data_IF_940407920684
#
_entry.id   IF_940407920684
#
_cell.length_a   1.000
_cell.length_b   1.000
_cell.length_c   1.000
_cell.angle_alpha   90.00
_cell.angle_beta   90.00
_cell.angle_gamma   90.00
#
_symmetry.space_group_name_H-M   'P 1'
#
loop_
_entity.id
_entity.type
_entity.pdbx_description
1 polymer ?
#
# COMPACT_ATOMS: atom_id res chain seq x y z
N UNK A 1 42.19 52.98 -2.43
CA UNK A 1 41.74 51.71 -2.76
C UNK A 1 40.40 51.60 -2.92
N UNK A 2 39.76 52.14 -4.19
CA UNK A 2 38.35 52.24 -4.23
C UNK A 2 37.10 51.48 -4.56
N UNK A 3 37.61 50.43 -3.52
CA UNK A 3 36.00 49.43 -3.68
C UNK A 3 34.59 49.82 -4.44
N UNK A 4 34.50 49.38 -5.74
CA UNK A 4 33.42 49.77 -6.40
C UNK A 4 32.24 49.62 -5.86
N UNK A 5 31.21 50.42 -5.38
CA UNK A 5 29.76 50.19 -5.18
C UNK A 5 28.56 49.28 -5.35
N UNK A 6 29.53 48.96 -7.06
CA UNK A 6 28.54 48.48 -7.81
C UNK A 6 28.99 46.35 -7.55
N UNK A 7 30.13 46.59 -6.53
CA UNK A 7 30.11 45.05 -6.22
C UNK A 7 29.66 44.73 -5.07
N UNK A 8 29.11 45.41 -4.00
CA UNK A 8 28.23 45.35 -3.26
C UNK A 8 27.11 45.21 -3.41
N UNK A 9 26.23 45.58 -4.45
CA UNK A 9 24.83 45.69 -4.98
C UNK A 9 24.76 44.26 -5.66
N UNK A 10 25.66 43.91 -5.79
CA UNK A 10 25.14 42.69 -7.27
C UNK A 10 24.90 41.10 -5.58
N UNK A 11 25.73 41.52 -4.60
CA UNK A 11 26.03 40.63 -3.56
C UNK A 11 24.70 39.87 -3.17
N UNK A 12 23.38 41.29 -2.57
CA UNK A 12 22.51 41.27 -2.17
C UNK A 12 21.04 41.31 -2.78
N UNK A 13 21.24 40.81 -3.85
CA UNK A 13 20.00 40.46 -4.58
C UNK A 13 20.08 38.83 -5.11
N UNK A 14 21.01 37.37 -4.06
CA UNK A 14 21.04 36.31 -4.51
C UNK A 14 20.49 35.71 -3.12
N UNK A 15 19.80 36.25 -2.26
CA UNK A 15 19.52 35.41 -1.16
C UNK A 15 18.06 35.35 -0.70
N UNK A 16 17.16 35.91 -1.76
CA UNK A 16 15.84 35.76 -1.63
C UNK A 16 14.61 35.46 -2.38
N UNK A 17 14.79 34.12 -2.89
CA UNK A 17 14.49 33.20 -3.74
C UNK A 17 14.55 31.49 -3.26
N UNK A 18 14.42 31.39 -2.05
CA UNK A 18 14.18 30.40 -1.46
C UNK A 18 13.00 30.46 -0.37
N UNK A 19 11.76 30.93 -1.36
CA UNK A 19 10.42 30.67 -0.54
C UNK A 19 10.45 28.83 -0.45
N UNK A 20 10.30 28.82 1.13
CA UNK A 20 9.97 27.44 1.36
C UNK A 20 8.35 27.34 0.64
N UNK A 21 8.35 26.86 -0.68
CA UNK A 21 7.50 26.00 -0.82
C UNK A 21 7.29 25.02 0.04
N UNK A 22 7.21 24.73 0.90
CA UNK A 22 6.52 23.55 1.67
C UNK A 22 5.31 24.81 2.58
N UNK A 23 3.89 23.47 1.72
CA UNK A 23 2.72 24.58 2.18
C UNK A 23 2.80 23.87 3.63
N UNK A 24 2.70 24.30 4.62
CA UNK A 24 2.55 24.21 6.18
C UNK A 24 1.26 22.57 5.91
N UNK A 25 2.04 21.30 6.45
CA UNK A 25 1.03 20.42 6.51
C UNK A 25 -0.09 20.63 6.99
N UNK A 26 -1.31 20.56 6.87
CA UNK A 26 -2.28 20.84 7.03
C UNK A 26 -3.09 19.98 8.61
N UNK A 27 -2.55 20.30 9.77
CA UNK A 27 -2.63 19.44 10.68
C UNK A 27 -4.38 19.50 11.45
N UNK A 28 -4.78 18.45 11.31
CA UNK A 28 -5.96 18.19 11.55
C UNK A 28 -6.51 16.73 12.61
N UNK A 29 -6.78 16.61 13.68
CA UNK A 29 -7.65 16.00 14.30
C UNK A 29 -7.55 14.47 13.11
N UNK A 30 -8.92 15.09 12.44
CA UNK A 30 -9.43 13.67 11.76
C UNK A 30 -9.82 14.28 10.69
N UNK A 31 -9.65 13.98 9.29
CA UNK A 31 -10.20 14.04 7.69
C UNK A 31 -11.10 13.09 7.42
N UNK A 32 -12.04 13.55 6.94
CA UNK A 32 -13.33 12.55 6.28
C UNK A 32 -13.49 13.51 4.80
N UNK A 33 -13.45 12.66 3.68
CA UNK A 33 -13.71 12.98 2.50
C UNK A 33 -15.59 12.33 1.91
N UNK A 34 -16.39 12.56 2.16
CA UNK A 34 -17.19 12.27 2.05
C UNK A 34 -17.40 12.70 0.20
N UNK A 35 -17.42 11.45 -0.57
CA UNK A 35 -17.86 11.97 -2.21
C UNK A 35 -16.68 11.64 -2.69
N UNK A 36 -15.31 11.61 -2.62
CA UNK A 36 -14.63 11.02 -3.40
C UNK A 36 -14.71 10.69 -5.04
N UNK A 37 -15.22 11.29 -6.23
CA UNK A 37 -15.70 11.66 -7.45
C UNK A 37 -14.33 10.83 -8.06
N UNK A 38 -14.32 9.99 -8.84
CA UNK A 38 -13.49 9.62 -10.42
C UNK A 38 -14.40 9.50 -11.60
N UNK A 39 -13.75 10.17 -12.81
CA UNK A 39 -14.37 9.77 -13.99
C UNK A 39 -13.12 10.16 -14.81
N UNK A 40 -13.06 8.89 -15.64
CA UNK A 40 -12.24 9.02 -16.82
C UNK A 40 -12.63 8.51 -18.56
N UNK A 41 -12.58 8.72 -19.48
CA UNK A 41 -12.56 8.01 -20.36
C UNK A 41 -12.61 6.94 -21.00
N UNK A 42 -11.20 6.26 -20.78
CA UNK A 42 -10.81 4.86 -21.01
C UNK A 42 -11.15 4.14 -19.94
N UNK A 43 -11.30 2.97 -20.40
CA UNK A 43 -11.73 1.65 -19.00
C UNK A 43 -12.81 1.70 -18.69
N UNK A 44 -12.93 1.41 -17.12
CA UNK A 44 -13.84 1.74 -16.05
C UNK A 44 -14.49 3.06 -15.76
N UNK A 45 -15.70 3.52 -16.17
CA UNK A 45 -16.11 4.71 -15.97
C UNK A 45 -16.38 5.06 -14.82
N UNK A 46 -15.73 5.21 -13.88
CA UNK A 46 -15.94 5.98 -12.57
C UNK A 46 -15.89 5.85 -11.09
N UNK A 47 -15.81 6.10 -10.03
CA UNK A 47 -16.05 5.16 -8.63
C UNK A 47 -16.30 6.69 -8.04
N UNK A 48 -17.25 6.06 -6.74
CA UNK A 48 -17.63 6.93 -5.69
C UNK A 48 -17.15 6.43 -4.54
N UNK A 49 -16.65 6.73 -3.70
CA UNK A 49 -16.04 6.58 -2.45
C UNK A 49 -16.45 7.33 -1.24
N UNK A 50 -16.50 7.15 -0.24
CA UNK A 50 -16.11 7.73 1.25
C UNK A 50 -15.04 6.92 1.55
N UNK A 51 -14.03 8.63 2.52
CA UNK A 51 -13.22 8.02 3.06
C UNK A 51 -12.78 8.59 4.61
N UNK A 52 -12.03 8.23 6.00
CA UNK A 52 -11.90 8.55 6.51
C UNK A 52 -11.06 8.37 7.39
N UNK A 53 -9.61 9.55 7.85
CA UNK A 53 -8.51 9.22 8.17
C UNK A 53 -7.44 8.50 6.98
N UNK A 54 -7.85 8.17 5.81
CA UNK A 54 -7.33 7.51 4.94
C UNK A 54 -7.65 6.10 4.64
N UNK A 55 -8.58 6.05 5.44
CA UNK A 55 -9.24 4.73 5.47
C UNK A 55 -10.56 4.71 4.57
N UNK A 56 -10.89 3.54 3.63
CA UNK A 56 -12.30 3.51 2.72
C UNK A 56 -13.09 3.06 3.77
N UNK A 57 -14.32 3.52 4.10
CA UNK A 57 -15.40 3.55 4.86
C UNK A 57 -16.47 2.60 4.11
N UNK A 58 -16.74 2.81 2.89
CA UNK A 58 -17.33 2.52 1.24
C UNK A 58 -17.15 3.02 -0.21
N UNK A 59 -17.28 2.43 -0.84
CA UNK A 59 -17.64 2.25 -2.08
C UNK A 59 -18.77 1.88 -2.47
N UNK A 60 -19.26 2.94 -3.95
CA UNK A 60 -20.54 2.54 -4.45
C UNK A 60 -20.33 1.48 -6.29
N UNK A 61 -20.80 0.44 -5.81
CA UNK A 61 -21.19 -0.41 -6.76
C UNK A 61 -21.73 0.22 -8.08
N UNK A 62 -21.41 1.01 -9.05
CA UNK A 62 -22.36 1.63 -9.98
C UNK A 62 -23.03 0.98 -11.47
N UNK A 63 -22.77 -0.13 -11.17
CA UNK A 63 -23.22 -1.26 -12.14
C UNK A 63 -24.09 -2.07 -11.14
N UNK A 64 -24.14 -2.42 -10.09
CA UNK A 64 -25.23 -3.08 -9.16
C UNK A 64 -26.28 -1.96 -8.44
N UNK A 65 -25.62 -0.99 -8.51
CA UNK A 65 -26.54 0.62 -7.61
C UNK A 65 -26.22 0.10 -6.37
N UNK A 66 -25.02 -0.32 -5.74
CA UNK A 66 -25.26 -0.72 -4.09
C UNK A 66 -23.79 -0.04 -3.49
N UNK A 67 -24.32 0.03 -1.53
CA UNK A 67 -23.54 0.54 -1.27
C UNK A 67 -22.44 -0.67 -0.77
N UNK A 68 -21.26 -0.53 -0.94
CA UNK A 68 -20.67 -1.62 -0.46
C UNK A 68 -19.94 -1.41 0.84
N UNK A 69 -19.40 -1.36 1.96
CA UNK A 69 -18.82 -1.50 2.95
C UNK A 69 -17.94 -1.97 3.42
N UNK A 70 -16.61 -1.31 3.38
CA UNK A 70 -15.88 -1.88 4.17
C UNK A 70 -15.61 -2.70 5.30
N UNK A 71 -16.16 -2.02 6.06
CA UNK A 71 -16.36 -3.04 7.23
C UNK A 71 -17.83 -3.45 7.56
N UNK A 72 -18.23 -4.67 7.80
CA UNK A 72 -19.74 -5.10 8.47
C UNK A 72 -20.42 -4.61 9.39
N UNK A 73 -19.47 -3.92 10.11
CA UNK A 73 -19.83 -2.62 11.46
C UNK A 73 -20.62 -1.67 10.77
N UNK A 74 -19.53 -1.46 9.63
CA UNK A 74 -20.29 0.40 9.22
C UNK A 74 -21.47 0.23 8.58
N UNK A 75 -22.02 -0.92 8.09
CA UNK A 75 -23.12 -0.67 7.43
C UNK A 75 -24.43 -1.08 8.10
N UNK A 76 -24.40 -0.45 9.49
CA UNK A 76 -25.00 0.06 10.28
C UNK A 76 -25.76 1.63 9.95
N UNK A 77 -24.67 2.40 9.06
CA UNK A 77 -25.38 3.16 8.41
C UNK A 77 -25.55 3.17 7.54
N UNK A 78 -26.51 4.44 6.75
CA UNK A 78 -27.06 3.79 5.42
C UNK A 78 -26.04 4.83 4.52
N UNK A 79 -26.55 4.46 3.19
CA UNK A 79 -25.93 5.98 2.28
C UNK A 79 -27.11 5.26 0.99
N UNK A 80 -27.63 6.25 0.21
CA UNK A 80 -28.29 6.04 -0.97
C UNK A 80 -27.53 5.78 -2.33
N UNK A 81 -27.10 5.20 -3.07
CA UNK A 81 -26.36 4.91 -3.98
C UNK A 81 -26.66 5.83 -5.28
N UNK A 82 -28.06 5.93 -5.48
CA UNK A 82 -28.40 7.01 -6.14
C UNK A 82 -27.90 8.67 -6.20
N UNK A 83 -27.11 8.95 -5.09
CA UNK A 83 -26.60 10.54 -5.14
C UNK A 83 -25.20 10.28 -5.84
N UNK A 84 -24.63 8.51 -5.40
CA UNK A 84 -23.55 8.61 -6.22
C UNK A 84 -23.63 8.23 -7.78
N UNK A 85 -24.63 7.86 -8.26
CA UNK A 85 -24.85 7.81 -9.95
C UNK A 85 -24.90 9.17 -10.20
N UNK A 86 -25.36 9.97 -9.69
CA UNK A 86 -26.10 11.49 -9.65
C UNK A 86 -24.53 12.40 -9.78
N UNK A 87 -23.82 12.27 -9.15
CA UNK A 87 -22.63 12.80 -8.99
C UNK A 87 -21.35 12.47 -10.26
N UNK A 88 -21.95 10.77 -10.27
CA UNK A 88 -20.64 10.69 -11.86
C UNK A 88 -21.47 10.82 -12.98
N UNK A 89 -22.66 10.76 -13.35
CA UNK A 89 -22.93 11.54 -14.28
C UNK A 89 -22.62 13.06 -14.56
N UNK A 90 -22.51 14.27 -13.66
CA UNK A 90 -22.26 15.09 -13.77
C UNK A 90 -20.41 15.25 -14.24
N UNK A 91 -20.11 14.29 -13.03
CA UNK A 91 -18.57 14.45 -13.32
C UNK A 91 -17.82 13.63 -14.85
N UNK A 92 -18.79 12.90 -15.70
CA UNK A 92 -18.48 12.75 -17.17
C UNK A 92 -19.06 14.13 -17.82
N UNK A 93 -20.25 15.06 -17.51
CA UNK A 93 -20.18 15.97 -18.11
C UNK A 93 -19.07 17.53 -18.38
N UNK A 94 -18.36 17.61 -16.50
CA UNK A 94 -17.44 17.90 -16.26
C UNK A 94 -16.22 17.86 -17.13
N UNK A 95 -15.68 16.19 -16.68
CA UNK A 95 -14.84 15.95 -17.72
C UNK A 95 -14.75 16.29 -19.35
N UNK A 96 -15.77 15.77 -19.81
CA UNK A 96 -15.99 15.95 -21.58
C UNK A 96 -15.99 17.85 -21.79
N UNK A 97 -16.14 18.72 -20.73
CA UNK A 97 -15.74 20.11 -21.15
C UNK A 97 -14.50 20.79 -20.48
N UNK A 98 -14.01 19.68 -19.82
CA UNK A 98 -12.66 19.92 -19.74
C UNK A 98 -11.52 19.61 -20.28
N UNK A 99 -11.84 18.57 -21.10
CA UNK A 99 -11.01 18.00 -22.15
C UNK A 99 -10.95 18.78 -23.09
N UNK A 100 -12.13 19.31 -23.91
CA UNK A 100 -12.54 20.49 -24.69
C UNK A 100 -11.67 21.61 -24.72
N UNK A 101 -11.79 22.24 -23.34
CA UNK A 101 -11.00 23.89 -23.08
C UNK A 101 -9.60 23.11 -23.05
N UNK A 102 -9.12 22.27 -22.18
CA UNK A 102 -7.49 21.78 -22.69
C UNK A 102 -7.11 21.03 -23.70
N UNK A 103 -8.02 21.39 -25.14
CA UNK A 103 -7.00 21.24 -26.35
C UNK A 103 -6.63 19.25 -26.35
N UNK A 104 -7.96 19.10 -25.11
CA UNK A 104 -7.79 17.12 -24.93
C UNK A 104 -5.93 16.97 -24.86
N UNK A 105 -5.32 17.92 -23.85
CA UNK A 105 -4.46 17.29 -23.00
C UNK A 105 -4.25 16.21 -22.69
N UNK A 106 -3.63 14.94 -22.65
CA UNK A 106 -3.73 13.79 -21.88
C UNK A 106 -3.04 13.88 -20.51
N UNK A 107 -4.03 13.20 -19.69
CA UNK A 107 -2.59 12.89 -18.35
C UNK A 107 -1.56 12.10 -18.14
N UNK A 108 -0.93 12.69 -17.80
CA UNK A 108 0.90 12.09 -17.82
C UNK A 108 0.73 10.93 -17.25
N UNK A 109 1.47 9.55 -17.33
CA UNK A 109 1.57 8.54 -16.55
C UNK A 109 2.45 8.80 -15.66
N UNK A 110 2.23 8.03 -14.44
CA UNK A 110 2.79 7.99 -13.55
C UNK A 110 3.97 6.64 -13.44
N UNK A 111 4.88 5.99 -12.82
CA UNK A 111 4.99 4.36 -12.53
C UNK A 111 4.78 4.54 -11.00
N UNK A 112 4.16 3.56 -10.76
CA UNK A 112 3.72 3.32 -9.61
C UNK A 112 4.63 2.40 -8.75
N UNK A 113 4.59 2.18 -7.64
CA UNK A 113 5.72 1.70 -6.36
C UNK A 113 4.49 0.97 -5.26
N UNK A 114 5.34 -0.50 -5.59
CA UNK A 114 4.83 -1.86 -5.10
C UNK A 114 5.69 -2.21 -3.79
N UNK A 115 4.73 -2.53 -2.79
CA UNK A 115 5.33 -2.96 -1.31
C UNK A 115 4.58 -3.88 -1.21
N UNK A 116 5.01 -5.28 -0.71
CA UNK A 116 4.13 -6.71 -0.67
C UNK A 116 4.83 -7.00 1.02
N UNK A 117 4.27 -7.29 2.07
CA UNK A 117 4.36 -7.38 3.47
C UNK A 117 2.86 -8.29 3.54
N UNK A 118 3.43 -9.18 5.12
CA UNK A 118 1.82 -10.06 5.95
C UNK A 118 1.87 -9.05 6.98
N UNK A 119 0.59 -9.43 6.92
CA UNK A 119 -0.53 -8.62 7.73
C UNK A 119 0.04 -8.83 9.15
N UNK A 120 0.63 -10.01 9.55
CA UNK A 120 0.91 -10.84 11.10
C UNK A 120 2.21 -11.36 10.82
N UNK A 121 3.28 -11.52 11.52
CA UNK A 121 4.86 -12.53 11.33
C UNK A 121 4.07 -14.07 10.84
N UNK A 122 4.69 -14.29 10.24
CA UNK A 122 4.16 -15.47 9.49
C UNK A 122 4.69 -16.84 10.39
N UNK A 123 3.42 -18.00 10.56
CA UNK A 123 3.98 -18.86 11.77
C UNK A 123 3.05 -19.80 10.65
N UNK A 124 4.24 -21.78 10.16
CA UNK A 124 3.51 -22.19 9.00
C UNK A 124 2.55 -22.87 9.46
N UNK A 125 1.48 -23.67 8.70
CA UNK A 125 0.05 -24.02 8.92
C UNK A 125 -0.86 -23.28 10.12
N UNK A 126 -1.00 -22.08 9.55
CA UNK A 126 -1.54 -21.06 10.53
C UNK A 126 -1.90 -19.61 9.30
N UNK A 127 -3.37 -19.46 8.86
CA UNK A 127 -4.22 -19.01 8.20
C UNK A 127 -3.27 -17.08 8.21
N UNK A 128 -2.92 -16.47 7.30
CA UNK A 128 -2.52 -15.10 7.36
C UNK A 128 -2.95 -14.38 5.93
N UNK A 129 -2.76 -12.99 5.79
CA UNK A 129 -2.90 -12.00 4.62
C UNK A 129 -1.83 -11.67 4.06
N UNK A 130 -1.33 -11.77 3.02
CA UNK A 130 -0.18 -10.90 2.35
C UNK A 130 -1.08 -9.82 1.83
N UNK A 131 -0.38 -8.67 2.12
CA UNK A 131 -0.81 -7.17 1.35
C UNK A 131 -0.08 -6.57 0.46
N UNK A 132 -0.43 -6.62 -0.65
CA UNK A 132 0.34 -5.21 -1.48
C UNK A 132 -0.24 -4.11 -1.56
N UNK A 133 0.73 -3.25 -1.08
CA UNK A 133 0.32 -2.15 -1.60
C UNK A 133 0.79 -1.71 -2.92
N UNK A 134 0.17 -1.00 -3.64
CA UNK A 134 0.32 -0.17 -4.98
C UNK A 134 0.23 1.21 -4.83
N UNK A 135 1.62 2.48 -5.12
CA UNK A 135 1.46 4.04 -4.51
C UNK A 135 1.51 4.10 -5.69
N UNK A 136 1.28 5.43 -5.89
CA UNK A 136 1.79 6.38 -6.93
C UNK A 136 1.09 6.30 -7.71
N UNK A 137 -0.23 5.69 -8.24
CA UNK A 137 -0.61 5.36 -9.42
C UNK A 137 -1.78 6.58 -9.83
N UNK A 138 -1.29 6.62 -11.22
CA UNK A 138 -1.89 7.75 -11.75
C UNK A 138 -1.50 7.69 -13.16
N UNK A 139 -3.04 7.67 -14.28
CA UNK A 139 -3.66 7.66 -13.73
C UNK A 139 -5.05 6.39 -12.92
N UNK A 140 -5.78 6.50 -12.67
CA UNK A 140 -6.30 5.31 -11.46
C UNK A 140 -6.71 4.41 -12.18
N UNK A 141 -5.75 3.81 -13.28
CA UNK A 141 -6.00 1.98 -13.82
C UNK A 141 -4.97 1.51 -13.33
N UNK A 142 -5.31 0.12 -12.89
CA UNK A 142 -4.22 -0.69 -12.47
C UNK A 142 -4.53 -2.06 -12.62
N UNK A 143 -3.98 -3.07 -13.08
CA UNK A 143 -4.34 -4.30 -13.02
C UNK A 143 -3.60 -4.96 -11.77
N UNK A 144 -3.90 -5.52 -10.65
CA UNK A 144 -2.98 -6.09 -9.61
C UNK A 144 -3.70 -8.14 -9.98
N UNK A 145 -2.51 -8.67 -9.67
CA UNK A 145 -2.75 -10.02 -10.16
C UNK A 145 -1.78 -10.92 -8.66
N UNK A 146 -2.01 -11.72 -8.02
CA UNK A 146 -1.86 -12.34 -6.81
C UNK A 146 -1.51 -13.64 -8.07
N UNK A 147 0.00 -14.27 -7.69
CA UNK A 147 0.71 -15.56 -8.10
C UNK A 147 1.27 -16.06 -6.94
N UNK A 148 0.55 -17.34 -7.21
CA UNK A 148 1.51 -18.72 -6.30
C UNK A 148 2.46 -19.20 -6.85
N UNK A 149 3.53 -19.91 -6.76
CA UNK A 149 4.54 -20.29 -7.87
C UNK A 149 4.38 -20.17 -8.97
N UNK A 150 3.87 -18.93 -9.70
CA UNK A 150 4.12 -18.14 -10.67
C UNK A 150 2.61 -18.43 -11.41
N UNK A 151 1.92 -19.01 -10.68
CA UNK A 151 0.32 -19.51 -11.02
C UNK A 151 -0.61 -18.09 -10.70
N UNK A 152 -1.93 -17.95 -11.21
CA UNK A 152 -2.44 -16.52 -11.10
C UNK A 152 -3.16 -17.14 -10.08
N UNK A 153 -4.26 -16.69 -8.90
CA UNK A 153 -4.47 -17.35 -8.00
C UNK A 153 -5.61 -15.52 -7.78
N UNK A 154 -7.18 -16.41 -7.56
CA UNK A 154 -8.33 -15.81 -7.36
C UNK A 154 -8.65 -15.59 -6.04
N UNK A 155 -8.44 -16.87 -5.34
CA UNK A 155 -9.05 -17.69 -4.23
C UNK A 155 -8.66 -16.89 -3.05
N UNK A 156 -9.47 -15.96 -2.22
CA UNK A 156 -9.17 -15.47 -1.40
C UNK A 156 -8.33 -14.01 -1.38
N UNK A 157 -8.39 -13.30 -2.98
CA UNK A 157 -8.04 -12.48 -2.98
C UNK A 157 -9.32 -11.18 -2.83
N UNK A 158 -8.82 -9.93 -2.36
CA UNK A 158 -9.98 -8.78 -2.31
C UNK A 158 -9.34 -7.31 -2.63
N UNK A 159 -9.71 -6.26 -2.81
CA UNK A 159 -8.89 -4.98 -3.02
C UNK A 159 -9.91 -3.94 -2.42
N UNK A 160 -9.42 -2.74 -2.37
CA UNK A 160 -9.55 -1.37 -2.01
C UNK A 160 -10.30 -0.88 -3.45
N UNK A 161 -11.06 -0.01 -3.07
CA UNK A 161 -11.25 0.98 -4.33
C UNK A 161 -9.93 1.94 -4.64
N UNK A 162 -10.05 2.80 -5.29
CA UNK A 162 -8.55 3.73 -5.52
C UNK A 162 -8.56 4.96 -4.49
N UNK A 163 -7.49 4.84 -3.46
CA UNK A 163 -7.89 5.91 -1.72
C UNK A 163 -6.67 6.93 -2.27
N UNK A 164 -7.43 7.90 -2.53
CA UNK A 164 -6.78 9.92 -2.79
C UNK A 164 -5.70 9.89 -2.22
N UNK A 165 -4.45 10.52 -2.25
CA UNK A 165 -3.51 11.43 -1.73
C UNK A 165 -3.51 12.80 -1.76
N UNK A 166 -3.10 13.52 -0.99
CA UNK A 166 -2.39 14.96 -1.04
C UNK A 166 -1.99 15.36 -2.06
N UNK A 167 -1.47 14.77 -2.74
CA UNK A 167 -0.48 15.01 -4.01
C UNK A 167 -1.24 14.89 -5.53
N UNK A 168 -2.75 14.25 -5.68
CA UNK A 168 -3.96 14.13 -6.40
C UNK A 168 -3.45 12.90 -7.02
N UNK A 169 -2.12 12.07 -6.80
CA UNK A 169 -2.01 10.56 -6.99
C UNK A 169 -2.91 9.65 -6.32
N UNK A 170 -3.12 8.18 -6.14
CA UNK A 170 -3.67 7.74 -5.93
C UNK A 170 -2.97 6.25 -5.25
N UNK A 171 -3.38 5.50 -4.27
CA UNK A 171 -2.60 4.05 -3.97
C UNK A 171 -4.31 3.27 -4.27
N UNK A 172 -4.25 1.75 -4.08
CA UNK A 172 -4.32 0.94 -3.84
C UNK A 172 -4.34 -0.33 -3.47
N UNK A 173 -4.73 -1.07 -2.47
CA UNK A 173 -4.30 -2.25 -1.89
C UNK A 173 -4.85 -3.63 -2.38
N UNK A 174 -4.43 -4.63 -2.51
CA UNK A 174 -5.00 -5.63 -2.76
C UNK A 174 -4.22 -6.72 -1.67
N UNK A 175 -5.61 -7.85 -1.40
CA UNK A 175 -5.25 -8.51 -0.22
C UNK A 175 -5.21 -10.19 -0.33
N UNK A 176 -4.26 -11.11 -0.12
CA UNK A 176 -4.33 -12.22 -0.95
C UNK A 176 -4.58 -13.13 0.89
N UNK A 177 -5.68 -13.56 1.39
CA UNK A 177 -5.67 -14.72 2.41
C UNK A 177 -5.28 -15.93 1.93
N UNK A 178 -4.21 -16.31 2.87
CA UNK A 178 -3.21 -17.76 2.34
C UNK A 178 -2.80 -18.26 3.59
N UNK A 179 -2.92 -19.94 3.77
CA UNK A 179 -2.45 -20.62 4.68
C UNK A 179 -0.51 -20.64 4.29
N UNK A 180 -0.17 -20.44 5.78
CA UNK A 180 1.45 -19.94 5.47
C UNK A 180 2.23 -21.51 5.06
N UNK A 181 2.59 -21.90 4.03
CA UNK A 181 3.82 -22.73 3.88
C UNK A 181 5.27 -22.32 3.58
N UNK A 182 6.03 -23.18 3.91
CA UNK A 182 7.32 -23.09 3.32
C UNK A 182 8.01 -23.09 2.34
N UNK A 183 7.04 -23.85 1.39
CA UNK A 183 7.08 -24.46 -0.28
C UNK A 183 6.75 -23.50 -1.57
N UNK A 184 6.05 -22.29 -0.63
CA UNK A 184 4.23 -21.27 -1.42
C UNK A 184 5.62 -20.23 -1.48
N UNK A 185 5.51 -19.80 -2.61
CA UNK A 185 6.20 -18.53 -2.72
C UNK A 185 5.17 -17.88 -3.75
N UNK A 186 5.05 -16.15 -2.96
CA UNK A 186 3.60 -15.46 -3.22
C UNK A 186 4.83 -14.28 -4.15
N UNK A 187 4.28 -13.67 -4.96
CA UNK A 187 4.32 -12.22 -6.08
C UNK A 187 3.53 -11.60 -6.21
N UNK A 188 3.05 -10.35 -6.00
CA UNK A 188 2.05 -9.67 -6.48
C UNK A 188 2.50 -9.06 -7.94
N UNK A 189 1.80 -9.27 -9.03
CA UNK A 189 2.15 -8.87 -10.67
C UNK A 189 1.25 -7.25 -10.13
N UNK A 190 1.83 -5.98 -10.65
CA UNK A 190 1.17 -4.94 -11.32
C UNK A 190 1.86 -4.57 -12.53
N UNK A 191 0.13 -4.26 -13.35
CA UNK A 191 0.42 -3.33 -14.59
C UNK A 191 -0.61 -2.15 -14.22
N UNK A 192 0.42 -1.52 -15.57
CA UNK A 192 0.21 -0.08 -14.82
C UNK A 192 0.80 0.82 -16.71
N UNK A 193 0.15 1.95 -16.44
CA UNK A 193 0.59 2.31 -18.39
C UNK A 193 1.85 3.08 -18.34
N UNK A 194 2.13 3.41 -17.22
CA UNK A 194 3.45 3.93 -16.72
C UNK A 194 4.70 3.02 -16.58
N UNK A 195 4.71 1.47 -17.23
CA UNK A 195 5.15 0.78 -16.48
C UNK A 195 5.50 0.45 -18.27
N UNK A 196 6.90 0.28 -18.78
CA UNK A 196 7.11 -0.73 -19.79
C UNK A 196 7.03 -2.27 -19.77
N UNK A 197 7.21 -2.83 -18.84
CA UNK A 197 6.48 -4.13 -18.34
C UNK A 197 6.30 -4.18 -17.10
N UNK A 198 5.22 -5.18 -17.05
CA UNK A 198 4.38 -5.83 -15.52
C UNK A 198 5.20 -5.56 -14.38
N UNK A 199 5.07 -4.91 -13.25
CA UNK A 199 6.55 -5.07 -12.31
C UNK A 199 5.94 -6.27 -11.30
N UNK A 200 7.06 -7.06 -11.19
CA UNK A 200 6.66 -8.46 -10.39
C UNK A 200 6.99 -7.89 -9.11
N UNK A 201 7.02 -7.80 -7.43
CA UNK A 201 6.87 -7.49 -6.51
C UNK A 201 7.07 -8.88 -5.41
N UNK A 202 7.87 -9.78 -5.33
CA UNK A 202 8.13 -11.24 -4.38
C UNK A 202 7.96 -10.65 -3.21
N UNK A 203 7.52 -11.62 -2.57
CA UNK A 203 7.35 -11.06 -1.02
C UNK A 203 8.31 -12.46 -0.31
N UNK A 204 9.56 -11.70 0.14
CA UNK A 204 10.74 -12.24 1.18
C UNK A 204 10.18 -12.72 2.40
N UNK A 205 9.53 -13.96 2.22
CA UNK A 205 8.93 -14.54 4.14
C UNK A 205 9.90 -13.55 4.92
N UNK A 206 9.87 -13.17 5.74
CA UNK A 206 10.55 -13.08 7.40
C UNK A 206 11.77 -14.96 7.55
N UNK A 207 11.19 -15.61 7.25
CA UNK A 207 11.90 -17.10 6.98
C UNK A 207 12.52 -17.33 6.25
N UNK A 208 12.49 -16.68 5.10
CA UNK A 208 13.56 -17.18 3.89
C UNK A 208 15.09 -16.79 4.12
N UNK A 209 15.17 -16.15 5.24
CA UNK A 209 16.74 -16.15 5.64
C UNK A 209 17.02 -17.43 6.51
N UNK A 210 16.05 -18.26 7.43
CA UNK A 210 16.19 -19.46 8.14
C UNK A 210 16.15 -21.17 7.19
N UNK A 211 15.37 -20.54 6.10
CA UNK A 211 14.56 -21.80 5.50
C UNK A 211 15.76 -22.12 4.68
N UNK A 212 16.32 -21.38 3.91
CA UNK A 212 17.78 -21.03 2.94
C UNK A 212 18.61 -22.20 3.77
N UNK A 213 19.21 -21.88 4.67
CA UNK A 213 20.00 -22.82 5.55
C UNK A 213 19.81 -24.04 5.94
N UNK A 214 18.62 -24.52 5.50
CA UNK A 214 18.11 -25.97 5.65
C UNK A 214 18.44 -27.01 4.52
N UNK A 215 18.02 -26.33 3.40
CA UNK A 215 17.83 -26.79 2.21
C UNK A 215 19.36 -27.14 1.42
N UNK A 216 20.42 -26.82 1.85
CA UNK A 216 21.62 -26.77 1.80
C UNK A 216 22.93 -28.14 2.67
N UNK A 217 21.98 -28.25 3.76
CA UNK A 217 22.33 -29.46 4.73
C UNK A 217 22.07 -30.47 3.99
N UNK A 218 22.95 -31.03 2.67
CA UNK A 218 22.63 -32.37 2.56
C UNK A 218 23.45 -33.77 3.34
N UNK A 219 22.49 -34.01 4.31
CA UNK A 219 22.59 -34.77 5.34
C UNK A 219 22.73 -36.26 5.03
N UNK A 220 23.64 -36.54 5.32
CA UNK A 220 23.99 -38.31 5.37
C UNK A 220 23.30 -39.08 6.31
N UNK A 221 22.38 -39.87 5.58
CA UNK A 221 22.07 -41.22 6.71
C UNK A 221 22.84 -41.42 7.62
N UNK A 222 22.53 -41.46 8.85
CA UNK A 222 23.30 -41.44 10.05
C UNK A 222 23.70 -40.76 11.18
N UNK A 223 23.74 -39.66 11.18
CA UNK A 223 24.19 -38.79 12.19
C UNK A 223 23.06 -38.34 12.89
N UNK A 224 22.82 -39.01 14.11
CA UNK A 224 22.14 -38.42 15.93
C UNK A 224 23.00 -37.53 16.33
N UNK A 225 22.32 -36.85 16.43
CA UNK A 225 22.30 -35.55 17.74
C UNK A 225 22.32 -35.34 18.83
N UNK A 226 23.59 -35.27 19.68
CA UNK A 226 22.81 -35.49 21.35
C UNK A 226 22.09 -34.28 21.73
N UNK A 227 21.20 -34.23 22.82
CA UNK A 227 21.37 -33.36 24.03
C UNK A 227 21.70 -31.78 24.18
N UNK A 228 23.23 -32.17 23.33
CA UNK A 228 24.01 -30.24 24.09
C UNK A 228 24.22 -29.95 22.76
N UNK A 229 23.75 -30.19 21.21
CA UNK A 229 23.46 -29.59 19.97
C UNK A 229 24.95 -28.98 19.83
N UNK A 230 26.21 -29.65 19.80
CA UNK A 230 27.36 -29.83 18.94
C UNK A 230 27.50 -31.25 17.88
N UNK A 231 26.62 -30.52 16.53
CA UNK A 231 27.16 -31.37 15.46
C UNK A 231 28.11 -30.73 14.73
N UNK A 232 29.97 -31.71 15.07
CA UNK A 232 30.99 -31.37 14.12
C UNK A 232 30.51 -32.07 12.72
N UNK A 233 30.86 -30.51 12.11
CA UNK A 233 31.28 -30.63 10.75
C UNK A 233 31.76 -29.65 10.07
N UNK A 234 32.40 -29.73 9.44
CA UNK A 234 33.25 -28.92 8.81
C UNK A 234 33.02 -27.67 7.82
N UNK A 235 32.72 -26.87 7.53
CA UNK A 235 31.74 -25.89 6.24
C UNK A 235 33.37 -25.35 5.39
N UNK A 236 33.29 -26.30 4.32
CA UNK A 236 34.35 -25.49 3.49
C UNK A 236 34.35 -24.01 2.79
N UNK A 237 35.17 -23.20 3.35
CA UNK A 237 35.69 -21.87 2.28
C UNK A 237 34.37 -21.16 1.77
N UNK A 238 34.02 -19.88 2.24
CA UNK A 238 34.26 -18.35 1.17
C UNK A 238 34.13 -17.20 2.49
N UNK A 239 34.74 -16.24 1.81
CA UNK A 239 35.33 -15.34 3.49
C UNK A 239 33.93 -14.21 3.55
N UNK A 240 33.49 -13.84 4.81
CA UNK A 240 33.02 -12.61 5.25
C UNK A 240 34.08 -11.54 4.83
N UNK A 241 33.19 -10.05 4.50
CA UNK A 241 33.55 -8.77 4.96
C UNK A 241 32.79 -8.29 5.65
N UNK A 242 33.62 -7.86 7.06
CA UNK A 242 33.13 -7.50 8.43
C UNK A 242 32.23 -6.41 8.03
N UNK A 243 30.76 -5.66 8.20
CA UNK A 243 30.10 -4.64 8.87
C UNK A 243 29.44 -4.97 10.01
N UNK A 244 29.88 -4.75 10.86
CA UNK A 244 28.58 -4.49 12.22
C UNK A 244 27.94 -3.13 12.08
N UNK A 245 26.61 -3.21 12.33
CA UNK A 245 25.80 -2.45 11.74
C UNK A 245 25.37 -3.00 13.63
N UNK A 246 24.99 -2.21 14.70
CA UNK A 246 24.48 -2.45 15.93
C UNK A 246 23.11 -1.74 15.47
N UNK A 247 22.04 -2.90 16.21
CA UNK A 247 20.10 -2.38 16.22
C UNK A 247 20.35 -1.26 16.61
N UNK A 248 19.44 -0.09 15.96
CA UNK A 248 18.82 0.61 16.75
C UNK A 248 17.26 0.20 16.02
N UNK A 249 16.55 -0.45 16.86
CA UNK A 249 14.67 -0.59 16.93
C UNK A 249 14.49 0.82 16.50
N UNK A 250 13.30 1.19 15.43
CA UNK A 250 12.63 2.41 15.62
C UNK A 250 11.41 1.55 16.45
N UNK A 251 11.00 2.28 17.62
CA UNK A 251 9.33 2.19 18.12
C UNK A 251 8.50 1.71 17.31
N UNK A 252 7.87 0.77 17.78
CA UNK A 252 6.22 0.36 16.74
C UNK A 252 5.59 1.37 17.43
N UNK A 253 4.80 2.53 16.10
CA UNK A 253 3.56 3.01 16.49
C UNK A 253 2.60 1.78 16.76
N UNK A 254 1.92 1.34 18.01
CA UNK A 254 0.91 0.77 17.96
C UNK A 254 -0.14 1.76 18.35
N UNK A 255 -1.19 1.71 17.55
CA UNK A 255 -2.23 2.57 18.08
C UNK A 255 -3.30 1.58 18.61
N UNK A 256 -3.93 1.94 19.57
CA UNK A 256 -4.42 1.25 20.16
C UNK A 256 -6.27 1.71 20.30
N UNK A 257 -7.14 0.57 18.87
CA UNK A 257 -8.49 1.17 19.11
C UNK A 257 -9.13 -0.19 18.79
N UNK A 258 -8.58 -1.23 19.95
CA UNK A 258 -10.01 -2.52 20.04
C UNK A 258 -9.29 -3.14 21.69
N UNK A 259 -9.59 -2.44 22.77
CA UNK A 259 -9.87 -3.14 23.79
C UNK A 259 -11.75 -2.76 24.29
N UNK A 260 -12.10 -3.64 24.16
CA UNK A 260 -13.42 -3.28 24.94
C UNK A 260 -13.25 -3.84 26.06
N UNK A 261 -13.84 -2.70 26.87
CA UNK A 261 -14.09 -3.48 28.51
C UNK A 261 -15.34 -3.36 28.67
N UNK A 262 -15.08 -5.20 28.84
CA UNK A 262 -16.46 -5.39 29.40
C UNK A 262 -16.58 -4.91 30.98
N UNK A 263 -18.04 -4.04 31.45
CA UNK A 263 -17.65 -3.64 32.98
C UNK A 263 -19.38 -3.95 33.12
N UNK A 264 -19.18 -4.91 33.98
CA UNK A 264 -20.79 -5.37 34.77
C UNK A 264 -21.27 -4.70 35.42
N UNK A 265 -22.28 -4.16 35.35
CA UNK A 265 -23.26 -3.58 36.70
C UNK A 265 -23.86 -5.07 37.21
N UNK A 266 -23.11 -4.38 38.68
CA UNK A 266 -23.50 -4.99 39.82
C UNK A 266 -24.87 -4.34 40.50
N UNK A 267 -25.55 -4.40 41.09
CA UNK A 267 -26.85 -3.99 41.40
C UNK A 267 -26.93 -4.70 43.00
N UNK A 268 -26.41 -3.55 44.19
CA UNK A 268 -26.75 -4.01 45.58
C UNK A 268 -27.52 -2.49 46.43
N UNK A 269 -28.25 -2.50 46.77
CA UNK A 269 -28.97 -1.92 47.39
C UNK A 269 -28.60 -0.80 48.65
#
# INVERSE_FOLDING_TARGET
MILNKALMLAALALTTVMSPCGGEEIVADHVASYGVNLYQSYGFSGQYSHEFDGDEQFYVDLERKETVWQLPVLSQFSFDAQFALTNIAVGKQNLNYLMKQSNSTAATNEVPEVTVFSKSPVTLGHPNTLICLVDNIFPPVVNITWLSNGHSVTEGVSETSFLSKSDHSFFKISYLTFLASADEIYDCKVEHWGLDEPLLKHWAGDSSAHVRAHRDCGLRPGVVCGPRGHCGGHCLHHPRPAFSWCLQTPRALVNPILEGKEQKSGLAT
#
